data_IF_017496320037
#
_entry.id   IF_017496320037
#
_cell.length_a   1.000
_cell.length_b   1.000
_cell.length_c   1.000
_cell.angle_alpha   90.00
_cell.angle_beta   90.00
_cell.angle_gamma   90.00
#
_symmetry.space_group_name_H-M   'P 1'
#
loop_
_entity.id
_entity.type
_entity.pdbx_description
1 polymer ?
#
# COMPACT_ATOMS: atom_id res chain seq x y z
N UNK A 1 -77.53 12.20 -35.22
CA UNK A 1 -78.25 13.50 -34.72
C UNK A 1 -78.49 13.26 -33.34
N UNK A 2 -78.12 14.11 -32.66
CA UNK A 2 -77.43 15.53 -32.57
C UNK A 2 -76.33 15.76 -31.33
N UNK A 3 -75.41 16.35 -31.18
CA UNK A 3 -74.94 17.18 -30.37
C UNK A 3 -73.85 16.27 -29.54
N UNK A 4 -72.70 15.96 -29.40
CA UNK A 4 -71.32 17.26 -30.03
C UNK A 4 -71.43 18.73 -29.28
N UNK A 5 -70.61 19.02 -28.76
CA UNK A 5 -70.28 19.89 -27.40
C UNK A 5 -70.77 20.05 -26.42
N UNK A 6 -69.23 19.20 -25.36
CA UNK A 6 -69.22 19.81 -23.99
C UNK A 6 -68.37 19.13 -23.63
N UNK A 7 -67.34 18.93 -24.35
CA UNK A 7 -66.36 18.73 -23.99
C UNK A 7 -65.02 19.05 -25.17
N UNK A 8 -64.56 20.19 -25.14
CA UNK A 8 -63.50 21.44 -25.70
C UNK A 8 -63.10 22.24 -24.92
N UNK A 9 -63.64 22.50 -23.88
CA UNK A 9 -62.74 23.23 -22.80
C UNK A 9 -62.43 22.86 -21.78
N UNK A 10 -61.36 21.19 -21.71
CA UNK A 10 -60.52 20.82 -20.83
C UNK A 10 -59.22 20.59 -21.44
N UNK A 11 -59.23 20.72 -22.89
CA UNK A 11 -57.43 19.90 -23.38
C UNK A 11 -56.72 20.92 -23.63
N UNK A 12 -57.01 22.40 -23.79
CA UNK A 12 -56.25 23.92 -23.45
C UNK A 12 -55.40 24.78 -22.59
N UNK A 13 -55.88 24.39 -20.93
CA UNK A 13 -54.99 24.62 -19.89
C UNK A 13 -54.22 23.59 -19.25
N UNK A 14 -53.79 22.16 -19.76
CA UNK A 14 -53.02 21.45 -19.43
C UNK A 14 -51.77 21.41 -20.53
N UNK A 15 -51.54 22.46 -21.49
CA UNK A 15 -50.80 22.33 -22.25
C UNK A 15 -49.89 24.12 -21.91
N UNK A 16 -50.34 25.10 -20.92
CA UNK A 16 -49.91 26.27 -20.88
C UNK A 16 -48.66 25.79 -19.22
N UNK A 17 -49.62 24.79 -18.65
CA UNK A 17 -48.92 24.55 -17.18
C UNK A 17 -47.43 23.75 -17.20
N UNK A 18 -47.98 23.01 -18.05
CA UNK A 18 -46.43 22.05 -18.95
C UNK A 18 -44.90 22.77 -19.00
N UNK A 19 -45.35 23.71 -19.74
CA UNK A 19 -44.02 24.47 -20.75
C UNK A 19 -43.76 25.18 -19.31
N UNK A 20 -44.24 25.76 -18.41
CA UNK A 20 -44.13 27.01 -17.19
C UNK A 20 -42.97 26.02 -15.73
N UNK A 21 -43.35 24.87 -15.78
CA UNK A 21 -42.69 23.71 -14.57
C UNK A 21 -41.79 23.56 -15.56
N UNK A 22 -41.21 22.94 -16.22
CA UNK A 22 -40.16 22.76 -16.88
C UNK A 22 -39.37 24.28 -17.29
N UNK A 23 -39.57 25.23 -17.63
CA UNK A 23 -38.62 26.18 -17.46
C UNK A 23 -38.18 26.81 -15.94
N UNK A 24 -39.00 26.24 -14.59
CA UNK A 24 -38.31 27.09 -13.97
C UNK A 24 -37.38 25.87 -12.35
N UNK A 25 -37.14 24.96 -12.60
CA UNK A 25 -36.77 23.73 -12.07
C UNK A 25 -35.25 23.41 -12.91
N UNK A 26 -34.64 24.13 -13.77
CA UNK A 26 -32.92 23.56 -13.74
C UNK A 26 -32.13 24.34 -12.69
N UNK A 27 -32.49 23.75 -11.23
CA UNK A 27 -31.68 23.96 -10.82
C UNK A 27 -30.31 22.79 -10.86
N UNK A 28 -28.92 23.33 -11.39
CA UNK A 28 -28.25 22.14 -11.57
C UNK A 28 -28.29 21.05 -10.49
N UNK A 29 -27.99 19.46 -11.07
CA UNK A 29 -27.88 18.57 -10.06
C UNK A 29 -26.72 18.78 -9.16
N UNK A 30 -26.84 18.77 -7.62
CA UNK A 30 -25.48 18.99 -7.09
C UNK A 30 -24.16 18.52 -7.74
N UNK A 31 -24.66 17.41 -7.69
CA UNK A 31 -23.19 16.54 -8.84
C UNK A 31 -22.75 17.70 -9.85
N UNK A 32 -23.47 17.97 -10.81
CA UNK A 32 -22.59 19.20 -11.96
C UNK A 32 -22.30 20.29 -10.96
N UNK A 33 -22.46 20.92 -9.90
CA UNK A 33 -22.36 21.70 -9.19
C UNK A 33 -21.06 21.07 -8.42
N UNK A 34 -20.92 20.28 -7.82
CA UNK A 34 -19.62 19.62 -7.26
C UNK A 34 -18.75 19.20 -8.24
N UNK A 35 -19.02 18.68 -9.12
CA UNK A 35 -18.15 18.72 -10.42
C UNK A 35 -17.21 20.14 -11.35
N UNK A 36 -18.23 21.00 -11.35
CA UNK A 36 -17.65 22.24 -11.14
C UNK A 36 -16.69 22.79 -10.07
N UNK A 37 -17.12 23.11 -9.05
CA UNK A 37 -16.29 23.27 -8.03
C UNK A 37 -14.75 22.42 -7.95
N UNK A 38 -14.93 21.09 -8.05
CA UNK A 38 -13.82 20.55 -8.63
C UNK A 38 -13.05 21.04 -9.67
N UNK A 39 -13.30 20.86 -10.83
CA UNK A 39 -12.92 21.42 -12.02
C UNK A 39 -12.29 23.03 -12.15
N UNK A 40 -12.84 23.65 -11.17
CA UNK A 40 -12.14 25.34 -11.05
C UNK A 40 -11.07 25.29 -9.80
N UNK A 41 -11.17 24.16 -8.94
CA UNK A 41 -10.52 23.90 -8.12
C UNK A 41 -10.86 24.49 -6.49
N UNK A 42 -12.04 24.46 -6.33
CA UNK A 42 -12.49 25.12 -5.31
C UNK A 42 -13.06 24.24 -4.28
N UNK A 43 -13.03 23.12 -4.76
CA UNK A 43 -13.01 22.08 -3.69
C UNK A 43 -12.45 20.99 -4.01
N UNK A 44 -11.33 20.36 -2.80
CA UNK A 44 -10.65 19.19 -2.90
C UNK A 44 -11.36 18.40 -3.00
N UNK A 45 -11.99 17.06 -3.58
CA UNK A 45 -12.31 16.11 -3.34
C UNK A 45 -11.91 14.96 -2.67
N UNK A 46 -11.89 14.84 -1.16
CA UNK A 46 -11.11 14.03 -0.75
C UNK A 46 -11.74 12.61 -0.77
N UNK A 47 -11.11 11.74 -1.39
CA UNK A 47 -11.61 10.73 -2.34
C UNK A 47 -12.26 9.63 -0.93
N UNK A 48 -13.58 8.91 -1.62
CA UNK A 48 -14.22 7.79 -0.21
C UNK A 48 -13.19 7.10 0.42
N UNK A 49 -12.09 6.84 -0.24
CA UNK A 49 -10.26 5.88 -0.15
C UNK A 49 -10.06 7.05 1.37
N UNK A 50 -9.44 8.13 1.04
CA UNK A 50 -8.88 9.00 1.86
C UNK A 50 -9.83 9.85 3.07
N UNK A 51 -11.30 9.30 3.42
CA UNK A 51 -12.38 9.75 4.53
C UNK A 51 -11.87 8.22 5.11
N UNK A 52 -12.35 7.02 4.75
CA UNK A 52 -12.21 5.87 4.88
C UNK A 52 -10.61 5.75 5.67
N UNK A 53 -9.76 6.67 5.37
CA UNK A 53 -8.27 6.44 5.62
C UNK A 53 -8.44 7.30 6.85
N UNK A 54 -9.11 8.48 6.74
CA UNK A 54 -8.97 9.22 7.62
C UNK A 54 -9.81 8.48 9.30
N UNK A 55 -10.83 7.92 8.97
CA UNK A 55 -11.81 6.90 10.05
C UNK A 55 -10.86 5.53 11.05
N UNK A 56 -10.33 5.32 9.74
CA UNK A 56 -9.29 4.40 10.26
C UNK A 56 -7.74 4.44 11.32
N UNK A 57 -7.27 5.67 11.07
CA UNK A 57 -6.29 6.41 11.53
C UNK A 57 -6.91 6.47 12.82
N UNK A 58 -8.45 6.89 13.03
CA UNK A 58 -8.80 7.41 14.28
C UNK A 58 -9.42 6.06 15.33
N UNK A 59 -9.87 5.06 14.27
CA UNK A 59 -10.11 3.81 15.18
C UNK A 59 -8.61 2.78 15.36
N UNK A 60 -7.39 3.35 15.16
CA UNK A 60 -6.07 2.60 16.26
C UNK A 60 -6.10 3.86 17.35
N UNK A 61 -6.34 3.69 18.48
CA UNK A 61 -5.61 3.92 19.67
C UNK A 61 -4.04 4.13 19.83
N UNK A 62 -3.87 4.99 19.19
CA UNK A 62 -1.82 5.45 18.93
C UNK A 62 -1.81 5.98 20.34
N UNK A 63 -2.46 5.97 21.29
CA UNK A 63 -2.16 6.85 22.32
C UNK A 63 -1.96 8.21 22.39
N UNK A 64 -1.19 9.37 22.83
CA UNK A 64 -0.56 10.66 23.27
C UNK A 64 0.50 10.26 21.72
N UNK A 65 1.15 9.80 21.19
CA UNK A 65 1.90 9.68 20.64
C UNK A 65 2.23 9.63 19.47
N UNK A 66 2.93 10.88 18.89
CA UNK A 66 2.86 11.54 17.59
C UNK A 66 2.72 10.50 16.16
N UNK A 67 2.13 10.60 15.42
CA UNK A 67 1.69 9.74 14.39
C UNK A 67 1.73 10.33 12.81
N UNK A 68 2.64 10.21 11.75
CA UNK A 68 2.73 10.14 10.70
C UNK A 68 2.25 9.45 9.59
N UNK A 69 1.04 9.96 8.64
CA UNK A 69 0.45 9.07 7.14
C UNK A 69 1.69 9.04 6.67
N UNK A 70 2.39 8.11 5.50
CA UNK A 70 3.38 8.52 4.90
C UNK A 70 2.29 7.71 3.47
N UNK A 71 2.46 9.19 2.53
CA UNK A 71 2.06 8.72 1.19
C UNK A 71 3.06 7.64 0.63
N UNK A 72 2.03 6.71 0.15
CA UNK A 72 3.00 5.56 -1.13
C UNK A 72 2.66 6.33 -2.37
N UNK A 73 3.79 6.46 -2.54
CA UNK A 73 4.06 6.36 -4.78
C UNK A 73 4.09 5.31 -5.36
N UNK A 74 3.08 4.60 -5.97
CA UNK A 74 3.73 3.80 -6.62
C UNK A 74 4.61 2.62 -5.89
N UNK A 75 4.49 1.82 -4.61
CA UNK A 75 5.03 1.07 -4.07
C UNK A 75 6.65 1.08 -3.98
N UNK A 76 6.96 2.44 -4.35
CA UNK A 76 8.47 2.95 -4.55
C UNK A 76 9.16 4.02 -3.91
N UNK A 77 8.03 4.67 -3.02
CA UNK A 77 8.37 5.54 -2.06
C UNK A 77 7.46 6.10 -1.01
N UNK A 78 7.78 6.71 0.19
CA UNK A 78 6.98 6.68 0.98
C UNK A 78 7.82 7.90 1.94
N UNK A 79 6.11 8.80 1.95
CA UNK A 79 6.65 10.26 2.58
C UNK A 79 5.87 10.90 3.40
N UNK A 80 6.01 11.79 4.56
CA UNK A 80 5.16 12.42 5.40
C UNK A 80 5.35 13.77 5.65
N UNK A 81 4.42 14.22 6.03
CA UNK A 81 4.88 15.98 6.45
C UNK A 81 5.92 16.33 7.39
N UNK A 82 6.93 16.95 6.87
CA UNK A 82 7.88 18.13 8.55
C UNK A 82 7.19 19.16 8.24
N UNK A 83 7.72 19.85 9.49
CA UNK A 83 7.61 21.65 9.53
C UNK A 83 9.32 21.99 9.98
N UNK A 84 9.52 23.06 9.36
CA UNK A 84 10.65 23.65 9.14
C UNK A 84 10.21 25.30 9.62
N UNK A 85 11.22 25.58 10.48
CA UNK A 85 11.30 27.26 10.69
C UNK A 85 10.00 27.88 11.77
N UNK A 86 10.64 28.66 12.29
CA UNK A 86 9.03 29.74 12.91
C UNK A 86 7.95 29.97 12.42
N UNK A 87 8.07 29.52 10.48
CA UNK A 87 6.85 29.52 10.34
C UNK A 87 6.23 28.21 10.00
N UNK A 88 6.69 27.42 10.27
CA UNK A 88 6.21 26.04 10.34
C UNK A 88 6.29 25.43 8.54
N UNK A 89 7.19 26.01 7.87
CA UNK A 89 7.19 25.68 6.20
C UNK A 89 7.09 24.12 5.99
N UNK A 90 6.10 23.58 5.74
CA UNK A 90 5.78 22.34 5.87
C UNK A 90 6.69 21.61 4.21
N UNK A 91 7.19 20.59 4.31
CA UNK A 91 8.08 19.87 3.32
C UNK A 91 7.09 18.34 3.43
N UNK A 92 7.33 17.40 2.77
CA UNK A 92 7.20 16.26 2.26
C UNK A 92 8.68 15.57 2.34
N UNK A 93 8.83 14.93 3.52
CA UNK A 93 10.34 13.59 3.61
C UNK A 93 10.08 12.41 3.66
N UNK A 94 11.23 11.85 2.42
CA UNK A 94 11.25 10.08 3.15
C UNK A 94 11.89 10.04 4.12
N UNK A 95 11.02 9.54 5.23
CA UNK A 95 12.03 9.38 6.43
C UNK A 95 12.47 7.83 6.49
N UNK A 96 13.67 8.21 5.96
CA UNK A 96 14.54 7.07 5.94
C UNK A 96 15.79 6.63 7.15
N UNK A 97 15.44 5.45 6.92
CA UNK A 97 16.64 4.81 8.00
C UNK A 97 17.90 4.07 7.18
N UNK A 98 18.14 4.55 6.34
CA UNK A 98 19.45 4.61 5.43
C UNK A 98 20.56 5.71 5.72
N UNK A 99 19.95 7.18 6.34
CA UNK A 99 20.68 8.22 5.89
C UNK A 99 20.65 9.07 7.33
N UNK A 100 21.53 9.72 7.38
CA UNK A 100 21.90 10.52 8.69
C UNK A 100 20.85 11.60 9.16
N UNK A 101 21.34 12.76 7.94
CA UNK A 101 20.97 13.64 7.32
C UNK A 101 19.27 14.23 7.23
N UNK A 102 19.29 15.50 8.29
CA UNK A 102 18.09 15.98 7.63
C UNK A 102 18.34 16.72 6.19
N UNK A 103 17.71 17.05 5.69
CA UNK A 103 17.59 18.08 4.15
C UNK A 103 16.45 18.62 3.46
N UNK A 104 16.16 19.56 3.25
CA UNK A 104 15.32 20.13 2.18
C UNK A 104 16.07 21.14 1.14
N UNK A 105 15.07 21.59 0.18
CA UNK A 105 15.40 22.29 -1.34
C UNK A 105 15.38 23.88 -0.26
N UNK A 106 16.79 24.63 -0.87
CA UNK A 106 16.69 26.35 -0.63
C UNK A 106 16.34 26.45 -1.93
N UNK A 107 15.37 27.44 -1.75
CA UNK A 107 14.97 28.47 -2.88
C UNK A 107 15.46 28.97 -4.18
N UNK A 108 15.97 28.23 -5.16
CA UNK A 108 16.60 28.38 -6.63
C UNK A 108 17.30 27.58 -6.64
N UNK A 109 16.89 26.13 -5.84
CA UNK A 109 18.08 24.79 -6.00
C UNK A 109 18.08 24.95 -7.33
N UNK A 110 18.82 23.89 -8.20
CA UNK A 110 18.87 23.21 -9.11
C UNK A 110 19.17 21.77 -8.99
N UNK A 111 18.70 21.21 -9.87
CA UNK A 111 17.97 19.71 -9.74
C UNK A 111 17.30 18.88 -8.76
N UNK A 112 17.10 19.58 -7.59
CA UNK A 112 16.21 19.37 -6.77
C UNK A 112 14.84 18.92 -7.44
N UNK A 113 13.81 17.91 -6.42
CA UNK A 113 12.62 18.12 -6.64
C UNK A 113 11.75 19.04 -6.45
N UNK A 114 11.60 20.09 -7.26
CA UNK A 114 10.76 21.34 -7.21
C UNK A 114 9.43 21.38 -6.74
N UNK A 115 9.16 21.23 -5.48
CA UNK A 115 7.47 21.11 -5.05
C UNK A 115 7.39 21.87 -4.34
N UNK A 116 7.76 22.41 -2.94
CA UNK A 116 8.59 23.18 -1.98
C UNK A 116 9.49 23.92 -1.67
N UNK A 117 10.00 24.76 -1.25
CA UNK A 117 11.29 25.11 -1.04
C UNK A 117 11.50 26.14 0.30
N UNK A 118 12.58 25.98 0.42
CA UNK A 118 12.70 26.56 2.12
C UNK A 118 13.11 28.02 1.76
N UNK A 119 11.98 29.42 2.51
CA UNK A 119 12.35 30.43 2.48
C UNK A 119 13.20 30.91 3.65
N UNK A 120 14.23 30.77 3.49
CA UNK A 120 15.48 31.18 5.28
C UNK A 120 14.63 32.32 5.52
N UNK A 121 14.56 33.48 4.89
CA UNK A 121 14.56 35.05 5.32
C UNK A 121 12.82 34.90 5.76
N UNK A 122 12.16 33.51 5.73
CA UNK A 122 10.66 33.97 6.31
C UNK A 122 11.12 33.08 7.95
N UNK A 123 12.27 32.93 8.45
CA UNK A 123 12.12 31.81 9.75
C UNK A 123 12.63 33.03 10.63
N UNK A 124 12.13 33.44 11.54
CA UNK A 124 12.73 33.76 12.71
C UNK A 124 14.11 33.17 13.35
N UNK A 125 13.78 31.83 13.06
CA UNK A 125 15.10 30.74 14.12
C UNK A 125 16.16 30.20 12.91
N UNK A 126 16.25 30.67 11.91
CA UNK A 126 17.19 29.67 11.08
C UNK A 126 18.38 30.44 11.38
N UNK A 127 19.13 29.70 11.15
CA UNK A 127 20.77 30.64 11.06
C UNK A 127 21.58 29.41 10.13
N UNK A 128 21.83 30.16 9.07
CA UNK A 128 23.23 29.50 8.46
C UNK A 128 24.83 29.49 9.07
N UNK A 129 25.23 28.08 8.78
CA UNK A 129 26.32 28.46 9.59
C UNK A 129 27.32 28.73 8.37
N UNK A 130 27.50 28.64 6.79
CA UNK A 130 27.94 28.80 6.29
C UNK A 130 29.23 27.49 6.04
N UNK A 131 28.86 26.79 6.36
CA UNK A 131 29.32 25.41 6.01
C UNK A 131 28.92 24.44 4.98
N UNK A 132 29.87 24.88 3.89
CA UNK A 132 29.40 23.50 3.14
C UNK A 132 29.56 22.23 2.90
N UNK A 133 28.38 21.65 2.85
CA UNK A 133 28.23 19.60 2.54
C UNK A 133 27.83 18.96 1.58
N UNK A 134 28.02 17.94 1.24
CA UNK A 134 27.85 17.07 -0.26
C UNK A 134 27.24 15.88 1.02
N UNK A 135 26.30 15.06 0.27
CA UNK A 135 25.60 14.16 0.60
C UNK A 135 25.75 13.28 -0.44
N UNK A 136 25.82 12.24 -0.57
CA UNK A 136 25.73 11.29 -1.54
C UNK A 136 24.92 9.91 -1.16
N UNK A 137 24.26 9.39 -2.04
CA UNK A 137 22.80 8.43 -1.45
C UNK A 137 23.58 7.36 -3.04
N UNK A 138 22.93 5.94 -2.74
CA UNK A 138 22.83 5.47 -3.81
C UNK A 138 22.44 5.62 -5.29
N UNK A 139 21.43 6.61 -5.51
CA UNK A 139 20.98 7.24 -6.34
C UNK A 139 21.16 8.65 -6.59
N UNK A 140 22.32 9.41 -6.66
CA UNK A 140 22.61 10.61 -6.89
C UNK A 140 22.69 11.59 -5.81
N UNK A 141 23.05 12.88 -5.70
CA UNK A 141 23.82 13.71 -4.35
C UNK A 141 23.15 14.63 -4.71
N UNK A 142 23.39 15.01 -3.50
CA UNK A 142 23.21 16.78 -2.78
C UNK A 142 24.09 17.46 -1.97
N UNK A 143 23.84 18.86 -2.56
CA UNK A 143 25.30 19.83 -2.29
C UNK A 143 24.50 21.05 -1.86
N UNK A 144 25.05 21.52 -0.74
CA UNK A 144 24.24 22.52 0.35
C UNK A 144 25.15 23.23 1.49
N UNK A 145 24.47 23.86 1.93
CA UNK A 145 24.96 24.30 3.25
C UNK A 145 24.17 24.15 4.57
N UNK A 146 25.09 23.41 5.75
CA UNK A 146 24.25 23.11 6.73
C UNK A 146 23.87 24.68 7.45
N UNK A 147 22.70 24.80 8.09
CA UNK A 147 22.15 25.49 8.58
C UNK A 147 21.49 24.61 10.22
N UNK A 148 21.01 25.55 10.93
CA UNK A 148 20.03 25.23 12.30
C UNK A 148 18.91 26.16 12.15
N UNK A 149 17.68 24.87 12.31
CA UNK A 149 16.38 26.03 12.56
C UNK A 149 15.48 24.55 13.47
N UNK A 150 14.39 25.07 13.77
CA UNK A 150 13.73 24.72 14.31
C UNK A 150 12.62 23.24 13.70
N UNK A 151 12.97 21.95 13.71
CA UNK A 151 12.35 20.81 12.51
C UNK A 151 11.42 19.92 13.98
N UNK A 152 9.85 20.12 13.55
CA UNK A 152 9.00 19.34 13.56
C UNK A 152 8.28 18.74 12.99
N UNK A 153 7.71 17.31 13.65
CA UNK A 153 6.93 16.29 13.18
C UNK A 153 5.29 16.09 13.09
N UNK A 154 5.23 17.42 13.99
CA UNK A 154 3.56 18.60 13.47
C UNK A 154 3.84 19.96 13.59
N UNK A 155 2.77 20.66 13.99
CA UNK A 155 3.09 22.26 14.01
C UNK A 155 2.75 22.67 14.84
N UNK A 156 3.16 22.12 16.23
CA UNK A 156 2.72 22.86 17.61
C UNK A 156 4.07 22.53 18.06
N UNK A 157 5.11 21.67 18.26
CA UNK A 157 6.21 21.15 18.60
C UNK A 157 7.31 21.28 17.82
N UNK A 158 8.77 21.38 17.75
CA UNK A 158 9.66 21.04 17.07
C UNK A 158 10.96 20.99 18.04
N UNK A 159 11.81 20.80 17.50
CA UNK A 159 13.27 20.73 18.29
C UNK A 159 14.44 21.69 17.52
N UNK A 160 15.43 21.89 17.58
CA UNK A 160 16.32 22.96 17.14
C UNK A 160 17.67 21.67 16.81
N UNK A 161 17.53 21.56 14.97
CA UNK A 161 18.37 20.64 14.50
C UNK A 161 18.77 21.19 13.25
N UNK A 162 20.58 21.21 13.13
CA UNK A 162 20.88 20.76 12.14
C UNK A 162 20.75 19.98 11.01
N UNK A 163 21.05 20.85 9.97
CA UNK A 163 19.99 20.16 8.61
C UNK A 163 20.93 20.75 7.22
N UNK A 164 20.66 19.79 6.23
CA UNK A 164 21.41 20.61 4.79
C UNK A 164 20.44 21.19 4.28
N UNK A 165 20.69 22.72 3.79
CA UNK A 165 19.81 23.70 3.27
C UNK A 165 20.45 23.43 1.67
N UNK A 166 19.79 22.64 0.72
CA UNK A 166 20.25 22.20 -0.96
C UNK A 166 20.01 23.22 -1.90
N UNK A 167 21.53 23.51 -2.46
CA UNK A 167 21.07 24.39 -3.73
C UNK A 167 21.52 23.67 -4.99
N UNK A 168 22.11 22.59 -5.00
CA UNK A 168 22.46 21.56 -6.12
C UNK A 168 22.10 20.63 -5.81
N UNK A 169 21.24 19.70 -6.40
CA UNK A 169 21.46 17.80 -6.82
C UNK A 169 21.43 17.42 -7.96
N UNK A 170 21.76 16.56 -8.10
CA UNK A 170 22.10 15.05 -9.45
C UNK A 170 21.67 14.00 -9.26
N UNK A 171 21.17 13.40 -10.24
CA UNK A 171 20.09 11.78 -10.20
C UNK A 171 18.76 11.95 -8.92
N UNK A 172 18.91 12.62 -8.68
CA UNK A 172 17.30 13.10 -7.07
C UNK A 172 16.54 13.50 -8.15
N UNK A 173 16.40 13.95 -9.17
CA UNK A 173 15.21 14.69 -9.28
C UNK A 173 13.88 13.88 -9.68
N UNK A 174 13.75 12.56 -9.70
CA UNK A 174 12.56 11.18 -10.20
C UNK A 174 11.87 11.27 -8.72
N UNK A 175 12.53 11.92 -7.68
CA UNK A 175 11.92 11.67 -6.13
C UNK A 175 10.71 12.29 -5.83
N UNK A 176 9.26 12.16 -5.38
CA UNK A 176 8.32 13.44 -4.88
C UNK A 176 8.03 13.52 -3.61
N UNK A 177 8.97 12.86 -2.64
CA UNK A 177 9.70 13.92 -1.80
C UNK A 177 9.81 14.96 -2.18
N UNK A 178 9.70 16.33 -0.70
CA UNK A 178 10.74 17.87 -1.09
C UNK A 178 12.11 16.90 -0.79
N UNK A 179 12.37 16.56 0.31
CA UNK A 179 13.61 15.99 0.75
C UNK A 179 13.70 14.85 1.73
N UNK A 180 14.67 14.29 2.25
CA UNK A 180 14.89 13.56 3.34
C UNK A 180 15.21 13.73 4.42
N UNK A 181 14.49 13.09 5.88
CA UNK A 181 14.70 13.03 6.82
C UNK A 181 15.36 11.64 7.27
N UNK A 182 17.00 11.58 7.60
CA UNK A 182 17.63 10.82 8.36
C UNK A 182 17.07 10.02 9.73
N UNK A 183 17.30 8.67 9.65
CA UNK A 183 16.74 8.46 10.72
C UNK A 183 17.79 7.08 11.48
N UNK A 184 18.87 7.01 10.85
CA UNK A 184 19.74 6.20 11.77
C UNK A 184 20.07 6.13 12.36
N UNK A 185 20.29 5.06 13.41
CA UNK A 185 20.71 5.10 14.85
C UNK A 185 22.17 5.41 15.65
N UNK A 186 22.77 6.10 14.51
CA UNK A 186 24.06 6.80 15.01
C UNK A 186 24.55 7.93 13.97
N UNK A 187 25.61 8.77 14.76
CA UNK A 187 26.10 9.85 13.49
C UNK A 187 27.23 9.30 13.48
N UNK A 188 28.00 9.31 12.21
CA UNK A 188 29.22 9.32 11.49
C UNK A 188 29.31 10.97 10.75
N UNK A 189 28.76 11.05 9.96
CA UNK A 189 29.23 12.56 9.32
C UNK A 189 28.54 13.42 9.83
N UNK A 190 27.84 13.85 11.14
CA UNK A 190 27.95 14.96 11.93
C UNK A 190 26.70 15.73 11.77
N UNK A 191 25.63 14.70 11.35
CA UNK A 191 24.62 15.30 11.32
C UNK A 191 23.55 14.90 12.68
N UNK A 192 22.60 15.84 12.72
CA UNK A 192 21.75 15.65 14.34
C UNK A 192 20.77 14.25 14.08
N UNK A 193 20.76 13.46 15.30
CA UNK A 193 20.05 12.60 14.90
C UNK A 193 18.67 13.03 15.55
N UNK A 194 17.52 12.89 14.63
CA UNK A 194 16.52 13.45 14.75
C UNK A 194 15.60 12.87 15.69
N UNK A 195 15.23 11.77 15.85
CA UNK A 195 14.83 10.74 17.12
C UNK A 195 15.38 11.27 18.32
N UNK A 196 16.57 11.23 18.60
CA UNK A 196 17.08 12.11 19.59
C UNK A 196 17.01 13.00 19.75
N UNK A 197 17.01 14.55 19.05
CA UNK A 197 16.70 15.73 18.96
C UNK A 197 14.98 15.77 19.55
N UNK A 198 14.35 15.06 18.99
CA UNK A 198 12.73 15.30 19.23
C UNK A 198 12.41 14.63 20.89
N UNK A 199 13.10 13.68 21.40
CA UNK A 199 12.87 13.29 22.12
C UNK A 199 13.90 14.06 23.54
N UNK A 200 14.98 14.57 23.49
CA UNK A 200 15.65 15.67 24.12
C UNK A 200 15.06 16.73 24.66
N UNK A 201 13.43 17.14 23.41
CA UNK A 201 12.92 18.33 23.12
C UNK A 201 11.50 18.20 24.33
N UNK A 202 11.27 16.73 25.03
CA UNK A 202 10.19 15.81 25.41
C UNK A 202 8.72 15.85 24.12
N UNK A 203 9.06 16.01 22.99
CA UNK A 203 8.27 15.97 22.31
C UNK A 203 8.04 14.50 21.63
N UNK A 204 8.90 13.68 22.45
CA UNK A 204 8.41 12.12 22.14
C UNK A 204 8.84 11.72 23.34
N UNK A 205 8.10 10.78 23.89
CA UNK A 205 8.39 10.17 25.26
C UNK A 205 9.68 8.92 25.32
N UNK A 206 10.37 8.36 23.53
CA UNK A 206 11.09 7.29 24.00
C UNK A 206 12.07 7.69 22.87
N UNK A 207 13.16 7.83 22.79
CA UNK A 207 14.29 7.58 21.79
C UNK A 207 14.03 6.21 20.62
N UNK A 208 12.49 6.14 20.18
CA UNK A 208 11.71 5.19 19.85
C UNK A 208 11.06 5.70 17.91
N UNK A 209 10.78 4.78 16.99
CA UNK A 209 9.70 4.85 16.17
C UNK A 209 9.47 3.74 15.41
N UNK A 210 8.51 3.33 15.37
CA UNK A 210 7.98 2.57 14.69
C UNK A 210 7.25 2.63 13.46
N UNK A 211 7.62 2.18 12.04
CA UNK A 211 7.11 2.00 10.74
C UNK A 211 6.64 1.28 10.24
N UNK A 212 5.79 1.07 9.80
CA UNK A 212 4.68 0.26 8.97
C UNK A 212 4.51 0.86 7.40
N UNK A 213 4.83 -0.22 6.51
CA UNK A 213 5.17 0.03 5.04
C UNK A 213 3.75 -0.69 4.50
N UNK A 214 2.69 -0.05 3.99
CA UNK A 214 2.05 -0.57 2.98
C UNK A 214 1.64 -0.75 2.06
N UNK A 215 0.74 -1.76 1.20
CA UNK A 215 0.93 -1.85 -0.25
C UNK A 215 0.32 -0.55 -0.78
N UNK A 216 -0.13 -0.46 -1.94
CA UNK A 216 -0.26 0.93 -2.86
C UNK A 216 -2.15 0.38 -3.34
N UNK A 217 -3.02 0.94 -2.62
CA UNK A 217 -4.50 0.72 -3.30
C UNK A 217 -4.78 -0.08 -1.83
N UNK A 218 -3.95 -0.64 -1.30
CA UNK A 218 -4.54 -1.99 -0.20
C UNK A 218 -4.39 -1.71 1.54
N UNK A 219 -3.30 -1.25 1.70
CA UNK A 219 -2.83 -0.44 2.90
C UNK A 219 -2.20 0.92 2.91
N UNK A 220 -2.41 1.35 4.42
CA UNK A 220 -1.52 2.97 4.28
C UNK A 220 -0.37 2.48 5.13
N UNK A 221 0.70 3.57 4.83
CA UNK A 221 2.06 3.55 5.81
C UNK A 221 1.53 4.15 6.87
N UNK A 222 2.26 4.21 7.79
CA UNK A 222 2.62 5.48 8.82
C UNK A 222 4.15 4.84 9.76
N UNK A 223 4.23 6.24 10.09
CA UNK A 223 5.31 6.16 11.27
C UNK A 223 4.72 6.79 12.35
N UNK A 224 4.95 5.90 13.78
CA UNK A 224 4.42 6.61 15.03
C UNK A 224 5.63 6.88 15.96
N UNK A 225 6.27 7.97 16.72
CA UNK A 225 7.35 7.95 16.96
C UNK A 225 6.99 8.30 18.98
N UNK A 226 7.69 7.69 19.51
CA UNK A 226 7.75 8.21 20.97
C UNK A 226 7.53 6.90 21.77
N UNK A 227 6.91 5.64 21.31
CA UNK A 227 6.04 4.28 21.37
C UNK A 227 7.08 3.48 22.44
N UNK A 228 7.26 3.54 23.75
CA UNK A 228 8.02 2.62 24.36
C UNK A 228 7.60 0.98 23.94
N UNK A 229 8.57 0.60 23.51
CA UNK A 229 8.63 -1.14 22.93
C UNK A 229 8.65 -2.45 24.14
N UNK A 230 8.59 -1.89 25.38
CA UNK A 230 8.65 -2.85 26.34
C UNK A 230 7.18 -2.53 26.85
N UNK A 231 6.55 -1.77 26.33
CA UNK A 231 5.23 -2.18 26.70
C UNK A 231 4.32 -2.92 25.38
N UNK A 232 5.27 -4.22 24.61
CA UNK A 232 4.50 -4.61 23.28
C UNK A 232 4.68 -5.64 23.98
N UNK A 233 3.57 -6.67 23.32
CA UNK A 233 3.43 -7.79 23.51
C UNK A 233 3.87 -8.31 22.22
N UNK A 234 4.35 -9.58 21.74
CA UNK A 234 4.55 -10.60 20.94
C UNK A 234 5.87 -9.81 19.55
N UNK A 235 6.44 -8.77 19.88
CA UNK A 235 7.85 -8.19 19.60
C UNK A 235 8.94 -9.34 19.61
N UNK A 236 9.88 -9.69 18.72
CA UNK A 236 11.12 -10.52 18.67
C UNK A 236 12.19 -9.26 18.18
N UNK A 237 13.16 -8.74 19.18
CA UNK A 237 14.20 -7.92 19.04
C UNK A 237 15.38 -8.92 18.42
N UNK A 238 16.03 -7.77 17.30
CA UNK A 238 17.13 -8.27 16.63
C UNK A 238 18.32 -7.09 17.06
N UNK A 239 19.25 -7.44 17.58
CA UNK A 239 20.71 -6.29 18.04
C UNK A 239 20.84 -5.97 16.84
N UNK A 240 21.75 -4.65 17.08
CA UNK A 240 22.70 -3.85 15.64
C UNK A 240 23.92 -4.69 16.06
N UNK A 241 24.41 -4.99 14.67
CA UNK A 241 25.68 -5.30 14.60
C UNK A 241 26.26 -4.27 13.29
N UNK A 242 27.55 -3.58 13.68
CA UNK A 242 28.34 -3.14 12.40
C UNK A 242 28.12 -3.81 11.04
N UNK A 243 28.30 -3.52 10.19
CA UNK A 243 28.60 -4.30 8.73
C UNK A 243 29.88 -5.11 8.39
N UNK A 244 30.73 -4.90 8.97
CA UNK A 244 32.18 -5.14 9.31
C UNK A 244 32.45 -4.98 10.61
N UNK A 245 33.20 -6.20 11.51
CA UNK A 245 33.81 -6.64 12.86
C UNK A 245 35.00 -4.99 12.67
N UNK A 246 35.51 -3.90 11.61
CA UNK A 246 35.98 -3.03 11.71
C UNK A 246 35.45 -1.72 11.46
N UNK A 247 34.55 -1.83 11.06
CA UNK A 247 33.18 -0.69 11.20
C UNK A 247 32.39 -0.14 12.62
N UNK A 248 32.64 1.37 12.49
CA UNK A 248 31.31 1.82 13.77
C UNK A 248 30.16 1.23 13.07
N UNK A 249 29.11 0.72 14.24
CA UNK A 249 28.18 0.66 14.40
C UNK A 249 27.20 2.21 13.24
N UNK A 250 26.87 2.28 12.38
CA UNK A 250 26.18 3.39 11.33
C UNK A 250 24.60 3.01 10.91
N UNK A 251 24.51 1.50 10.65
CA UNK A 251 22.99 1.50 10.04
C UNK A 251 22.06 0.77 10.95
N UNK A 252 21.03 0.89 10.78
CA UNK A 252 19.62 -0.71 11.60
C UNK A 252 20.27 -1.87 10.82
N UNK A 253 21.39 -2.25 10.50
CA UNK A 253 21.77 -3.57 10.59
C UNK A 253 22.16 -4.46 11.33
N UNK A 254 21.57 -5.90 10.62
CA UNK A 254 21.76 -7.37 11.55
C UNK A 254 22.00 -8.27 11.10
N UNK A 255 22.48 -9.16 11.65
CA UNK A 255 23.00 -10.30 10.81
C UNK A 255 21.82 -11.26 10.74
N UNK A 256 21.24 -12.09 9.24
CA UNK A 256 21.09 -12.82 9.10
C UNK A 256 21.40 -14.67 9.12
N UNK A 257 20.99 -15.56 9.78
CA UNK A 257 21.29 -16.92 10.11
C UNK A 257 21.21 -17.67 8.21
N UNK A 258 20.50 -17.66 7.85
CA UNK A 258 20.01 -18.10 6.58
C UNK A 258 19.17 -17.23 5.46
N UNK A 259 19.27 -17.28 4.19
CA UNK A 259 18.38 -17.23 3.15
C UNK A 259 17.99 -18.24 2.46
N UNK A 260 16.53 -18.65 2.08
CA UNK A 260 16.04 -19.22 1.22
C UNK A 260 15.48 -19.37 -0.04
N UNK A 261 15.48 -19.06 -1.56
CA UNK A 261 14.63 -19.21 -2.27
C UNK A 261 13.86 -20.22 -2.24
N UNK A 262 12.20 -20.46 -1.69
CA UNK A 262 11.20 -21.60 -1.14
C UNK A 262 12.10 -22.77 -0.51
N UNK A 263 12.59 -23.94 -1.28
CA UNK A 263 13.29 -25.10 -0.19
C UNK A 263 14.70 -24.87 -0.60
N UNK A 264 15.28 -23.77 -1.52
CA UNK A 264 16.69 -23.79 -1.78
C UNK A 264 17.20 -22.74 -0.58
N UNK A 265 18.25 -23.17 0.21
CA UNK A 265 18.95 -22.43 1.19
C UNK A 265 20.35 -21.83 0.24
N UNK A 266 20.49 -20.46 -0.06
CA UNK A 266 21.17 -19.73 -0.35
C UNK A 266 22.82 -19.55 0.05
N UNK A 267 23.26 -19.57 -0.21
CA UNK A 267 24.67 -19.69 -0.12
C UNK A 267 25.45 -18.21 -0.33
N UNK A 268 25.16 -17.11 0.00
CA UNK A 268 25.55 -15.87 -0.04
C UNK A 268 26.90 -15.26 0.63
N UNK A 269 27.69 -14.58 -0.10
CA UNK A 269 28.83 -13.74 0.50
C UNK A 269 28.86 -13.17 1.14
N UNK A 270 27.82 -12.05 1.50
CA UNK A 270 27.11 -11.19 2.45
C UNK A 270 26.19 -11.95 3.44
N UNK A 271 26.73 -11.19 4.75
CA UNK A 271 25.73 -11.92 6.55
C UNK A 271 25.12 -10.89 7.11
N UNK A 272 25.38 -9.60 6.81
CA UNK A 272 24.76 -8.78 7.35
C UNK A 272 23.58 -8.17 5.84
N UNK A 273 22.46 -7.44 6.76
CA UNK A 273 21.24 -6.93 6.51
C UNK A 273 21.14 -5.39 6.91
N UNK A 274 20.69 -4.40 6.16
CA UNK A 274 20.27 -2.74 6.08
C UNK A 274 18.75 -2.96 6.11
N UNK A 275 18.37 -2.42 7.11
CA UNK A 275 16.80 -1.95 7.25
C UNK A 275 16.68 -0.53 6.90
N UNK A 276 15.96 -0.31 5.73
CA UNK A 276 16.18 0.81 4.62
C UNK A 276 15.01 1.23 3.96
N UNK A 277 14.33 2.27 5.22
CA UNK A 277 12.99 2.38 4.21
C UNK A 277 13.08 3.89 2.92
N UNK A 278 14.37 4.50 2.99
CA UNK A 278 14.42 5.49 2.08
C UNK A 278 15.06 4.36 0.59
N UNK A 279 15.22 3.24 0.44
CA UNK A 279 15.12 2.08 -0.51
C UNK A 279 14.04 1.68 -0.96
N UNK A 280 13.61 1.59 -2.30
CA UNK A 280 12.44 0.88 -2.58
C UNK A 280 12.96 -0.58 -2.67
N UNK A 281 14.14 -0.74 -2.91
CA UNK A 281 14.29 -2.68 -3.76
C UNK A 281 15.00 -3.43 -2.83
N UNK A 282 15.48 -4.85 -3.10
CA UNK A 282 16.40 -5.44 -2.64
C UNK A 282 17.72 -5.21 -3.15
N UNK A 283 18.94 -4.30 -2.23
CA UNK A 283 20.22 -4.65 -2.46
C UNK A 283 21.31 -5.58 -2.27
N UNK A 284 22.25 -5.94 -3.22
CA UNK A 284 23.03 -6.84 -2.53
C UNK A 284 24.41 -6.42 -3.43
N UNK A 285 25.55 -7.40 -3.33
CA UNK A 285 26.74 -7.51 -3.99
C UNK A 285 26.50 -8.36 -5.59
N UNK A 286 27.02 -7.55 -6.75
CA UNK A 286 26.69 -8.57 -7.81
C UNK A 286 26.42 -10.02 -7.56
N UNK A 287 27.69 -10.80 -7.37
CA UNK A 287 27.89 -12.14 -7.14
C UNK A 287 25.92 -12.28 -6.57
N UNK A 288 26.09 -11.94 -5.54
CA UNK A 288 25.14 -12.62 -4.56
C UNK A 288 23.54 -12.37 -5.03
N UNK A 289 23.72 -11.57 -5.76
CA UNK A 289 22.01 -10.90 -6.95
C UNK A 289 22.30 -12.03 -8.05
N UNK A 290 23.23 -12.40 -8.31
CA UNK A 290 23.42 -13.54 -9.55
C UNK A 290 23.22 -15.00 -9.00
N UNK A 291 23.27 -15.19 -7.77
CA UNK A 291 22.88 -16.24 -7.31
C UNK A 291 21.52 -16.19 -6.77
N UNK A 292 21.05 -15.22 -6.31
CA UNK A 292 19.61 -14.83 -5.54
C UNK A 292 18.46 -15.43 -7.11
N UNK A 293 19.28 -14.60 -8.12
CA UNK A 293 18.16 -14.96 -9.28
C UNK A 293 18.01 -16.72 -9.96
N UNK A 294 19.66 -16.82 -9.96
CA UNK A 294 19.27 -18.45 -10.32
C UNK A 294 18.48 -19.09 -9.33
N UNK A 295 18.48 -19.02 -8.04
CA UNK A 295 17.61 -19.84 -7.57
C UNK A 295 15.94 -19.46 -7.77
N UNK A 296 15.56 -17.68 -7.34
CA UNK A 296 14.54 -17.67 -8.02
C UNK A 296 14.18 -18.07 -9.22
N UNK A 297 14.99 -18.14 -10.33
CA UNK A 297 14.52 -18.55 -11.96
C UNK A 297 14.32 -20.10 -12.21
N UNK A 298 14.63 -21.13 -10.51
CA UNK A 298 14.33 -22.12 -11.04
C UNK A 298 14.56 -23.20 -12.35
N UNK A 299 15.96 -22.93 -12.73
CA UNK A 299 16.66 -23.62 -13.62
C UNK A 299 16.03 -23.13 -15.14
N UNK A 300 15.42 -21.87 -15.36
CA UNK A 300 15.05 -21.09 -16.66
C UNK A 300 16.29 -20.44 -16.73
N UNK A 301 16.34 -20.17 -17.83
CA UNK A 301 17.17 -18.90 -18.67
C UNK A 301 17.41 -17.91 -17.86
N UNK A 302 18.07 -16.72 -17.23
CA UNK A 302 18.25 -15.66 -16.88
C UNK A 302 19.40 -14.88 -17.49
N UNK A 303 18.08 -13.87 -18.11
CA UNK A 303 18.23 -12.64 -18.88
C UNK A 303 18.89 -11.11 -17.90
N UNK A 304 19.15 -10.14 -18.67
CA UNK A 304 19.64 -8.41 -18.05
C UNK A 304 18.74 -7.93 -18.74
N UNK A 305 17.70 -7.09 -17.53
CA UNK A 305 17.14 -5.91 -18.93
C UNK A 305 17.75 -4.89 -19.15
N UNK A 306 17.44 -3.67 -19.92
CA UNK A 306 18.63 -2.50 -20.47
C UNK A 306 18.26 -1.61 -18.80
N UNK A 307 17.79 -1.93 -18.19
CA UNK A 307 17.71 -1.48 -16.28
C UNK A 307 18.68 -1.99 -15.57
N UNK A 308 19.34 -3.00 -16.21
CA UNK A 308 20.41 -3.45 -15.14
C UNK A 308 19.99 -4.56 -14.44
N UNK A 309 18.45 -4.99 -14.34
CA UNK A 309 17.76 -6.31 -13.18
C UNK A 309 18.24 -7.50 -14.52
N UNK A 310 17.76 -8.67 -13.09
CA UNK A 310 18.14 -10.01 -13.74
C UNK A 310 16.70 -10.34 -13.97
N UNK A 311 15.50 -11.36 -15.05
CA UNK A 311 15.37 -11.30 -15.23
C UNK A 311 15.05 -13.16 -15.66
N UNK A 312 13.66 -13.92 -15.47
CA UNK A 312 13.67 -14.95 -16.05
C UNK A 312 12.20 -14.92 -16.60
N UNK A 313 11.94 -16.29 -17.74
CA UNK A 313 10.79 -16.43 -18.41
C UNK A 313 9.73 -16.73 -17.35
N UNK A 314 7.96 -16.43 -17.13
CA UNK A 314 7.35 -16.82 -16.54
C UNK A 314 6.33 -16.24 -17.02
N UNK A 315 5.18 -17.25 -16.81
CA UNK A 315 3.89 -16.76 -16.80
C UNK A 315 3.19 -16.00 -15.63
N UNK A 316 3.37 -16.51 -14.74
CA UNK A 316 2.85 -15.49 -13.32
C UNK A 316 3.82 -15.02 -12.64
N UNK A 317 3.68 -14.48 -11.59
CA UNK A 317 4.51 -13.73 -10.47
C UNK A 317 4.80 -14.99 -9.82
N UNK A 318 4.07 -16.00 -9.19
CA UNK A 318 3.56 -16.94 -8.47
C UNK A 318 4.56 -18.29 -8.68
N UNK A 319 5.18 -18.44 -9.89
CA UNK A 319 5.94 -19.37 -10.53
C UNK A 319 7.43 -19.28 -10.11
N UNK A 320 8.16 -18.07 -9.52
CA UNK A 320 8.97 -17.64 -8.70
C UNK A 320 8.58 -18.36 -7.06
N UNK A 321 9.83 -18.86 -6.97
CA UNK A 321 9.65 -19.23 -5.35
C UNK A 321 9.45 -17.63 -4.16
N UNK A 322 8.98 -17.94 -3.25
CA UNK A 322 8.92 -16.75 -1.99
C UNK A 322 10.85 -16.79 -1.25
N UNK A 323 11.01 -15.41 -1.33
CA UNK A 323 12.58 -15.62 -0.07
C UNK A 323 12.13 -15.87 0.76
N UNK A 324 12.64 -16.33 2.10
CA UNK A 324 12.89 -16.40 3.31
C UNK A 324 13.80 -16.50 4.02
N UNK A 325 14.16 -15.44 5.02
CA UNK A 325 14.72 -15.53 5.46
C UNK A 325 14.99 -15.57 7.27
N UNK A 326 16.18 -15.50 7.85
CA UNK A 326 16.01 -16.70 9.09
C UNK A 326 17.06 -15.25 10.25
N UNK A 327 16.38 -14.44 11.12
CA UNK A 327 17.02 -13.79 11.98
C UNK A 327 17.12 -14.77 12.98
N UNK A 328 18.08 -15.11 13.57
CA UNK A 328 18.23 -15.90 14.34
C UNK A 328 16.82 -16.86 14.94
N UNK A 329 16.79 -18.07 14.00
CA UNK A 329 14.92 -19.19 14.38
C UNK A 329 13.82 -17.46 14.46
N UNK A 330 14.23 -16.58 13.42
CA UNK A 330 12.84 -15.45 13.47
C UNK A 330 12.79 -15.71 12.02
N UNK A 331 11.85 -16.45 11.51
CA UNK A 331 11.66 -16.47 9.82
C UNK A 331 10.85 -15.36 9.35
N UNK A 332 10.97 -14.52 8.25
CA UNK A 332 10.57 -13.24 7.60
C UNK A 332 10.29 -14.01 6.03
N UNK A 333 8.84 -14.00 5.88
CA UNK A 333 8.84 -15.01 4.36
C UNK A 333 8.39 -13.84 3.22
N UNK A 334 9.00 -13.24 2.45
CA UNK A 334 8.48 -12.28 1.33
C UNK A 334 7.75 -13.40 0.02
N UNK A 335 6.70 -12.71 -0.36
CA UNK A 335 5.79 -13.09 -1.03
C UNK A 335 6.19 -12.53 -2.75
N UNK A 336 6.73 -13.25 -3.42
CA UNK A 336 6.79 -12.86 -4.95
C UNK A 336 6.56 -11.65 -5.13
N UNK A 337 5.38 -11.53 -4.95
CA UNK A 337 4.46 -10.65 -5.82
C UNK A 337 5.06 -8.44 -4.52
N UNK A 338 5.86 -8.97 -3.93
CA UNK A 338 6.46 -7.67 -3.27
C UNK A 338 7.60 -7.26 -3.70
N UNK A 339 8.72 -8.80 -4.79
CA UNK A 339 10.02 -8.02 -5.19
C UNK A 339 10.15 -8.84 -6.60
N UNK A 340 8.78 -8.99 -7.09
CA UNK A 340 9.03 -9.29 -8.80
C UNK A 340 8.02 -8.35 -9.51
N UNK A 341 8.11 -7.69 -10.42
CA UNK A 341 7.59 -7.39 -11.38
C UNK A 341 7.49 -7.97 -12.72
N UNK A 342 6.26 -8.62 -13.49
CA UNK A 342 6.05 -9.27 -14.69
C UNK A 342 5.84 -8.53 -15.66
N UNK A 343 6.26 -8.38 -16.80
CA UNK A 343 6.64 -7.80 -17.73
C UNK A 343 6.73 -8.31 -19.01
N UNK A 344 6.06 -8.16 -20.11
CA UNK A 344 6.33 -8.89 -21.36
C UNK A 344 6.80 -10.02 -21.46
N UNK A 345 6.05 -11.37 -20.61
CA UNK A 345 6.68 -12.45 -20.26
C UNK A 345 7.89 -13.09 -19.21
N UNK A 346 8.05 -12.06 -19.17
CA UNK A 346 9.28 -12.07 -17.92
C UNK A 346 8.90 -11.63 -16.74
N UNK A 347 9.90 -12.38 -15.76
CA UNK A 347 9.57 -11.92 -14.40
C UNK A 347 10.64 -11.50 -14.16
N UNK A 348 10.54 -9.90 -13.87
CA UNK A 348 11.95 -9.41 -13.40
C UNK A 348 12.35 -9.13 -12.22
N UNK A 349 13.15 -9.10 -11.45
CA UNK A 349 13.87 -9.57 -9.62
C UNK A 349 13.91 -7.91 -9.54
N UNK A 350 12.97 -7.72 -8.69
CA UNK A 350 13.63 -6.01 -7.85
C UNK A 350 14.44 -6.01 -6.99
N UNK A 351 15.91 -6.25 -7.52
CA UNK A 351 16.74 -6.77 -6.32
C UNK A 351 18.01 -6.22 -7.58
N UNK A 352 18.77 -5.83 -7.27
CA UNK A 352 19.81 -4.78 -7.67
C UNK A 352 21.28 -5.46 -7.16
N UNK A 353 22.31 -5.23 -8.03
CA UNK A 353 23.60 -5.10 -7.66
C UNK A 353 23.80 -3.83 -6.84
N UNK A 354 24.91 -3.83 -5.98
CA UNK A 354 24.99 -2.98 -4.99
C UNK A 354 26.37 -3.33 -4.43
N UNK A 355 27.22 -2.50 -4.19
CA UNK A 355 28.27 -2.64 -4.26
C UNK A 355 28.55 -2.21 -2.12
N UNK A 356 28.27 -3.02 -1.37
CA UNK A 356 27.96 -2.82 0.11
C UNK A 356 28.59 -4.06 0.80
N UNK A 357 28.92 -4.12 2.17
CA UNK A 357 29.44 -5.32 2.56
C UNK A 357 27.80 -5.51 3.50
N UNK A 358 26.56 -5.31 3.11
CA UNK A 358 25.38 -5.58 3.26
C UNK A 358 24.31 -5.74 2.38
N UNK A 359 23.69 -6.59 2.61
CA UNK A 359 21.97 -6.51 1.54
C UNK A 359 21.41 -5.64 2.25
N UNK A 360 20.99 -4.39 1.32
CA UNK A 360 20.41 -3.38 1.41
C UNK A 360 18.55 -3.95 1.62
N UNK A 361 18.14 -4.18 2.96
CA UNK A 361 16.33 -4.47 2.72
C UNK A 361 15.38 -3.63 2.60
N UNK A 362 15.16 -3.07 1.53
CA UNK A 362 14.37 -1.92 1.13
C UNK A 362 12.53 -2.06 1.50
N UNK A 363 11.92 -1.18 0.61
CA UNK A 363 10.74 -1.36 0.88
C UNK A 363 10.13 -2.82 0.59
N UNK A 364 10.42 -3.39 -0.76
CA UNK A 364 10.13 -4.79 -1.28
C UNK A 364 10.15 -5.79 -0.42
N UNK A 365 11.27 -5.56 1.12
CA UNK A 365 11.42 -6.41 2.10
C UNK A 365 10.52 -5.58 3.21
N UNK A 366 10.27 -4.55 3.57
CA UNK A 366 10.28 -3.72 4.52
C UNK A 366 7.91 -4.09 4.52
N UNK A 367 7.50 -3.82 3.21
CA UNK A 367 5.79 -4.03 3.09
C UNK A 367 4.92 -5.06 3.93
N UNK A 368 4.14 -4.79 4.31
CA UNK A 368 3.15 -5.64 5.48
C UNK A 368 4.01 -6.09 6.64
N UNK A 369 5.15 -5.23 6.70
CA UNK A 369 5.80 -5.35 8.03
C UNK A 369 5.49 -4.37 9.25
N UNK A 370 5.70 -4.53 10.42
CA UNK A 370 5.46 -3.36 11.47
C UNK A 370 7.42 -3.59 12.31
N UNK A 371 7.51 -2.48 12.29
CA UNK A 371 9.46 -2.66 12.44
C UNK A 371 9.39 -1.17 13.48
N UNK A 372 9.76 -1.90 14.78
CA UNK A 372 10.16 -0.92 15.88
C UNK A 372 11.67 -0.48 15.38
N UNK A 373 12.20 0.62 15.80
CA UNK A 373 13.22 0.93 15.86
C UNK A 373 13.71 1.88 17.18
N UNK A 374 14.96 1.03 18.03
CA UNK A 374 14.84 1.24 19.22
C UNK A 374 16.30 1.83 19.06
N UNK A 375 16.31 3.02 19.24
CA UNK A 375 18.18 4.39 18.68
C UNK A 375 18.72 3.55 20.53
N UNK A 376 17.68 3.62 21.46
CA UNK A 376 18.82 3.54 22.67
C UNK A 376 19.18 2.23 22.93
N UNK A 377 18.55 0.94 22.78
CA UNK A 377 18.63 -0.75 22.71
C UNK A 377 19.36 -1.08 21.35
N UNK A 378 19.76 0.13 20.67
CA UNK A 378 20.17 -0.53 19.38
C UNK A 378 20.30 -1.84 18.69
N UNK A 379 18.73 -1.86 18.87
CA UNK A 379 17.79 -2.96 18.40
C UNK A 379 16.77 -2.92 17.37
N UNK A 380 16.49 -3.70 16.41
CA UNK A 380 15.17 -3.72 16.04
C UNK A 380 13.99 -4.88 16.25
N UNK A 381 12.54 -4.27 16.85
CA UNK A 381 11.55 -4.58 17.35
C UNK A 381 11.08 -5.79 16.09
N UNK A 382 10.54 -6.84 15.40
CA UNK A 382 9.81 -7.46 14.58
C UNK A 382 8.93 -7.89 15.24
N UNK A 383 7.27 -7.40 14.53
CA UNK A 383 6.31 -8.42 14.43
C UNK A 383 5.77 -9.51 13.72
N UNK A 384 5.50 -10.52 14.17
CA UNK A 384 4.95 -11.51 13.73
C UNK A 384 4.10 -11.25 12.71
N UNK A 385 5.17 -11.61 11.52
CA UNK A 385 3.89 -11.25 9.63
C UNK A 385 2.43 -12.03 10.03
N UNK A 386 1.68 -11.02 9.93
CA UNK A 386 0.35 -11.52 9.20
C UNK A 386 0.55 -12.17 7.93
N UNK A 387 0.24 -13.13 7.41
CA UNK A 387 0.39 -13.66 5.93
C UNK A 387 -1.00 -12.93 5.60
N UNK A 388 -0.87 -12.14 4.39
CA UNK A 388 -1.78 -11.85 3.70
C UNK A 388 -2.29 -12.73 2.67
N UNK A 389 -3.11 -14.16 3.05
CA UNK A 389 -3.23 -15.05 2.02
C UNK A 389 -4.12 -14.23 1.43
N UNK A 390 -3.59 -14.62 0.28
CA UNK A 390 -4.38 -14.68 -1.11
C UNK A 390 -5.66 -15.36 -1.46
N UNK A 391 -6.93 -14.31 -1.09
CA UNK A 391 -8.28 -14.99 -0.62
C UNK A 391 -8.54 -15.61 -2.50
N UNK A 392 -8.05 -15.89 -3.55
CA UNK A 392 -8.24 -16.51 -4.65
C UNK A 392 -9.07 -17.66 -4.19
N UNK A 393 -8.27 -18.47 -3.36
CA UNK A 393 -8.47 -20.38 -3.41
C UNK A 393 -9.72 -20.57 -2.89
N UNK A 394 -11.14 -19.70 -2.10
CA UNK A 394 -12.14 -20.26 -1.56
C UNK A 394 -13.72 -19.19 -2.14
N UNK A 395 -13.08 -18.34 -2.78
CA UNK A 395 -14.09 -17.55 -3.22
C UNK A 395 -15.35 -18.42 -4.10
N UNK A 396 -14.87 -18.96 -5.26
CA UNK A 396 -15.38 -19.99 -6.18
C UNK A 396 -16.03 -21.39 -5.64
N UNK A 397 -15.46 -21.50 -4.02
CA UNK A 397 -16.97 -22.48 -3.29
C UNK A 397 -18.13 -21.67 -3.19
N UNK A 398 -18.10 -20.40 -2.80
CA UNK A 398 -19.51 -20.07 -2.53
C UNK A 398 -19.91 -19.54 -3.71
N UNK A 399 -19.86 -19.39 -4.83
CA UNK A 399 -19.99 -19.12 -6.12
C UNK A 399 -21.02 -20.57 -6.92
N UNK A 400 -20.11 -21.80 -6.46
CA UNK A 400 -20.81 -23.07 -6.91
C UNK A 400 -21.87 -23.32 -6.09
N UNK A 401 -21.83 -23.53 -4.79
CA UNK A 401 -22.66 -23.83 -3.88
C UNK A 401 -24.13 -23.26 -4.13
N UNK A 402 -24.20 -21.91 -4.35
CA UNK A 402 -26.11 -21.41 -4.91
C UNK A 402 -25.76 -22.25 -6.04
N UNK A 403 -25.43 -22.42 -7.27
CA UNK A 403 -25.35 -22.79 -8.14
C UNK A 403 -25.77 -24.29 -8.78
N UNK A 404 -24.58 -25.60 -7.32
CA UNK A 404 -25.40 -26.30 -7.56
C UNK A 404 -26.99 -27.16 -7.18
N UNK A 405 -27.23 -25.85 -5.61
CA UNK A 405 -28.43 -25.80 -5.31
C UNK A 405 -29.61 -25.61 -6.26
N UNK A 406 -29.41 -24.76 -7.03
CA UNK A 406 -30.41 -23.96 -8.58
C UNK A 406 -30.76 -25.54 -9.59
N UNK A 407 -29.45 -25.86 -9.68
CA UNK A 407 -29.48 -26.97 -10.52
C UNK A 407 -30.29 -28.06 -9.90
N UNK A 408 -29.90 -28.36 -8.61
CA UNK A 408 -31.16 -29.90 -8.07
C UNK A 408 -32.18 -29.37 -7.68
N UNK A 409 -32.69 -28.18 -7.61
CA UNK A 409 -33.94 -28.24 -7.49
C UNK A 409 -34.65 -28.30 -8.70
N UNK A 410 -33.90 -27.50 -9.96
CA UNK A 410 -34.48 -27.78 -11.03
C UNK A 410 -34.51 -29.30 -11.53
N UNK A 411 -33.82 -30.03 -11.57
CA UNK A 411 -34.04 -31.60 -11.48
C UNK A 411 -35.03 -31.84 -10.85
N UNK A 412 -35.26 -31.39 -9.48
CA UNK A 412 -36.28 -31.98 -8.60
C UNK A 412 -37.18 -31.54 -9.12
N UNK A 413 -38.23 -30.44 -9.22
CA UNK A 413 -38.86 -29.75 -10.30
C UNK A 413 -38.95 -30.31 -11.47
N UNK A 414 -37.83 -30.58 -12.38
CA UNK A 414 -38.25 -31.37 -13.46
C UNK A 414 -38.78 -32.51 -13.33
N UNK A 415 -38.54 -33.46 -12.31
CA UNK A 415 -38.98 -34.98 -11.99
C UNK A 415 -40.28 -34.95 -11.59
N UNK A 416 -41.12 -34.09 -10.32
CA UNK A 416 -42.19 -33.69 -10.13
C UNK A 416 -42.78 -33.38 -11.18
N UNK A 417 -42.51 -32.68 -12.20
CA UNK A 417 -43.55 -31.98 -13.35
C UNK A 417 -44.00 -33.44 -14.26
N UNK A 418 -42.51 -33.83 -14.59
CA UNK A 418 -42.67 -34.95 -15.43
C UNK A 418 -43.60 -36.64 -14.85
N UNK A 419 -43.67 -36.76 -13.49
CA UNK A 419 -44.85 -37.94 -13.12
C UNK A 419 -45.91 -37.12 -12.90
N UNK A 420 -46.30 -35.99 -12.73
CA UNK A 420 -47.57 -35.05 -12.83
C UNK A 420 -48.08 -35.27 -14.05
N UNK A 421 -47.58 -35.07 -15.40
CA UNK A 421 -47.34 -34.84 -16.31
C UNK A 421 -48.22 -35.98 -16.66
N UNK A 422 -47.44 -37.68 -16.59
CA UNK A 422 -47.49 -39.04 -16.72
C UNK A 422 -48.77 -39.17 -15.84
N UNK A 423 -49.20 -38.72 -14.18
CA UNK A 423 -50.66 -39.09 -13.88
C UNK A 423 -51.49 -38.58 -14.56
N UNK A 424 -51.48 -37.75 -15.35
CA UNK A 424 -52.62 -36.92 -16.11
C UNK A 424 -52.63 -37.63 -17.12
N UNK A 425 -51.95 -38.55 -18.00
CA UNK A 425 -52.22 -38.69 -19.05
C UNK A 425 -53.23 -40.12 -18.49
N UNK A 426 -52.38 -40.84 -17.51
CA UNK A 426 -53.47 -42.26 -16.89
C UNK A 426 -54.50 -41.54 -16.44
N UNK A 427 -55.09 -40.75 -16.11
CA UNK A 427 -56.30 -40.14 -15.55
C UNK A 427 -57.25 -40.32 -17.09
N UNK A 428 -56.49 -39.06 -17.87
CA UNK A 428 -56.95 -39.21 -19.29
C UNK A 428 -57.75 -40.39 -19.98
N UNK A 429 -56.49 -41.57 -20.10
CA UNK A 429 -56.39 -42.75 -20.80
C UNK A 429 -58.03 -43.50 -19.78
N UNK A 430 -58.25 -43.58 -18.15
CA UNK A 430 -59.24 -44.25 -17.64
C UNK A 430 -60.60 -43.62 -18.06
N UNK A 431 -60.72 -42.23 -18.03
CA UNK A 431 -61.59 -41.34 -18.65
C UNK A 431 -62.10 -42.27 -20.16
N UNK A 432 -62.04 -42.66 -20.58
CA UNK A 432 -61.92 -43.27 -22.18
C UNK A 432 -62.71 -44.95 -22.14
N UNK A 433 -62.87 -45.22 -20.73
CA UNK A 433 -62.43 -46.69 -20.93
C UNK A 433 -64.38 -46.60 -20.08
N UNK A 434 -64.97 -45.65 -19.65
CA UNK A 434 -66.17 -45.72 -18.64
C UNK A 434 -67.22 -45.33 -19.69
N UNK A 435 -66.67 -44.97 -20.81
CA UNK A 435 -68.32 -44.61 -21.62
C UNK A 435 -68.60 -45.66 -22.47
N UNK A 436 -68.18 -46.80 -22.53
CA UNK A 436 -68.35 -47.71 -23.26
C UNK A 436 -69.34 -49.46 -22.89
N UNK A 437 -69.56 -49.05 -21.13
CA UNK A 437 -70.09 -50.13 -20.86
C UNK A 437 -71.33 -49.60 -19.72
N UNK A 438 -72.20 -48.80 -20.50
CA UNK A 438 -73.81 -49.05 -20.05
C UNK A 438 -74.90 -48.10 -20.92
N UNK A 439 -74.49 -50.00 -22.02
CA UNK A 439 -76.50 -49.72 -22.51
C UNK A 439 -76.25 -50.83 -22.42
N UNK A 440 -77.16 -51.72 -21.21
CA UNK A 440 -78.31 -51.15 -20.92
C UNK A 440 -79.56 -52.51 -21.18
N UNK A 441 -79.64 -53.11 -20.37
CA UNK A 441 -80.63 -54.22 -20.74
C UNK A 441 -81.50 -54.16 -19.24
N UNK A 442 -82.66 -54.37 -19.80
CA UNK A 442 -84.00 -53.84 -19.21
C UNK A 442 -85.32 -54.43 -20.07
N UNK A 443 -85.94 -55.68 -19.46
CA UNK A 443 -86.88 -56.13 -19.21
C UNK A 443 -87.68 -56.73 -20.34
N UNK A 444 -88.58 -57.83 -20.73
CA UNK A 444 -89.40 -58.28 -20.04
C UNK A 444 -89.96 -59.91 -20.53
N UNK A 445 -90.74 -60.62 -19.29
CA UNK A 445 -91.29 -61.65 -19.38
C UNK A 445 -92.49 -61.60 -20.15
N UNK A 446 -92.76 -62.81 -21.30
CA UNK A 446 -93.94 -63.36 -21.26
C UNK A 446 -94.80 -63.66 -22.44
N UNK A 447 -95.43 -65.13 -22.98
CA UNK A 447 -96.68 -65.27 -23.63
C UNK A 447 -96.44 -66.02 -24.50
N UNK A 448 -97.29 -67.14 -24.66
CA UNK A 448 -97.38 -68.40 -25.56
C UNK A 448 -96.64 -68.56 -27.00
#
# INVERSE_FOLDING_TARGET
>A
MKIFIFICAFALLATSLKIDLERRLTKEPIQDRIDRQIKEGRLKMMTIDELRADAMLKEKNFGDNPVIELKNYQDLQYYGPAFVGSKNQEFSMVYDTGSEWFWIPNKGCNGCPNKNAFEAASSDTFVDTGVNQELFYGQGHVTGNIGTDMIGIGKDDAAQMRFVLVDFAEDISGQKADGIAGLTPTTTLGGDLMVEKLAGEGIINANEFTVFIGKAGFDKSWIEFGKNIDDQTDVKFLNLEPLTPQDDLTYWSTPYTSLQAGDETLNLATKMTIWDTGTSLIGAKPDDVVTMAQALAKGKEIGQIPEGFLASLCDRVDDTPPLIFNFNGHEVKIEPKEFVLRSSGYCVYLIMPLDLDGMLLGDSFLRGSKIIHDVDGKRLGIFPQKFYKSSSGLLWLWILLPVLGVILIGIGGFCLYKRRVEKKSYITAGGNIQNKAMHGNYQRVGGN
#
